data_IF_044547417308
#
_entry.id   IF_044547417308
#
_cell.length_a   1.000
_cell.length_b   1.000
_cell.length_c   1.000
_cell.angle_alpha   90.00
_cell.angle_beta   90.00
_cell.angle_gamma   90.00
#
_symmetry.space_group_name_H-M   'P 1'
#
loop_
_entity.id
_entity.type
_entity.pdbx_description
1 polymer ?
#
# COMPACT_ATOMS: atom_id res chain seq x y z
N UNK A 1 -18.19 -9.79 5.77
CA UNK A 1 -17.35 -9.03 5.17
C UNK A 1 -18.61 -8.09 4.67
N UNK A 2 -18.85 -7.05 5.79
CA UNK A 2 -19.50 -6.12 5.55
C UNK A 2 -19.76 -4.18 6.25
N UNK A 3 -18.75 -4.54 7.02
CA UNK A 3 -18.03 -3.49 7.85
C UNK A 3 -16.91 -2.84 7.20
N UNK A 4 -16.38 -3.13 5.83
CA UNK A 4 -15.26 -2.34 5.50
C UNK A 4 -15.83 -1.24 5.31
N UNK A 5 -17.07 -0.78 4.66
CA UNK A 5 -17.01 0.42 3.50
C UNK A 5 -17.56 1.78 4.62
N UNK A 6 -18.11 1.52 5.71
CA UNK A 6 -17.88 2.51 7.00
C UNK A 6 -16.32 2.26 7.66
N UNK A 7 -15.44 1.70 8.27
CA UNK A 7 -14.14 1.75 8.15
C UNK A 7 -13.25 3.30 8.16
N UNK A 8 -13.25 3.48 9.03
CA UNK A 8 -12.53 4.92 8.86
C UNK A 8 -11.28 4.19 8.50
N UNK A 9 -10.78 2.95 9.56
CA UNK A 9 -9.14 2.76 9.08
C UNK A 9 -9.06 2.26 7.60
N UNK A 10 -10.17 1.87 7.09
CA UNK A 10 -10.12 1.40 5.59
C UNK A 10 -9.85 2.95 5.11
N UNK A 11 -11.07 3.36 4.78
CA UNK A 11 -11.25 4.81 4.00
C UNK A 11 -9.61 5.44 4.22
N UNK A 12 -9.02 5.84 5.14
CA UNK A 12 -7.40 5.68 5.46
C UNK A 12 -6.55 5.71 4.88
N UNK A 13 -6.38 4.05 4.86
CA UNK A 13 -5.35 3.17 4.02
C UNK A 13 -5.76 3.16 2.51
N UNK A 14 -7.20 3.64 2.19
CA UNK A 14 -7.43 3.60 0.52
C UNK A 14 -6.88 5.15 0.16
N UNK A 15 -7.05 6.04 1.00
CA UNK A 15 -6.77 7.75 0.49
C UNK A 15 -5.57 7.76 0.45
N UNK A 16 -4.69 6.66 0.92
CA UNK A 16 -3.14 6.73 0.93
C UNK A 16 -2.41 7.02 -0.82
N UNK A 17 -1.28 8.17 -1.08
CA UNK A 17 -1.16 8.19 -2.07
C UNK A 17 -0.01 6.83 -2.46
N UNK A 18 -0.09 6.18 -3.61
CA UNK A 18 1.04 5.08 -3.79
C UNK A 18 1.26 5.59 -5.28
N UNK A 19 2.91 5.30 -5.22
CA UNK A 19 3.65 5.49 -6.66
C UNK A 19 2.99 4.44 -7.67
N UNK A 20 2.61 5.32 -8.59
CA UNK A 20 2.31 4.44 -10.24
C UNK A 20 3.08 5.29 -11.63
N UNK A 21 2.93 4.25 -12.61
CA UNK A 21 3.32 4.85 -13.51
C UNK A 21 2.05 4.71 -14.91
N UNK A 22 1.69 5.87 -15.14
CA UNK A 22 0.68 5.55 -16.79
C UNK A 22 1.50 5.33 -17.75
N UNK A 23 0.65 4.20 -18.10
CA UNK A 23 1.48 3.43 -19.29
C UNK A 23 1.26 4.57 -20.71
N UNK A 24 0.23 5.12 -20.45
CA UNK A 24 -0.94 5.70 -21.73
C UNK A 24 -0.34 7.33 -21.96
N UNK A 25 -0.87 8.05 -22.70
CA UNK A 25 -1.46 9.40 -22.57
C UNK A 25 -2.48 9.69 -21.67
N UNK A 26 -2.76 10.29 -20.75
CA UNK A 26 -4.28 10.99 -20.21
C UNK A 26 -4.44 12.49 -20.48
N UNK A 27 -5.30 12.75 -21.56
CA UNK A 27 -5.56 14.35 -21.39
C UNK A 27 -6.29 14.97 -20.09
N UNK A 28 -5.99 16.13 -20.31
CA UNK A 28 -6.98 16.86 -19.44
C UNK A 28 -6.27 16.54 -17.64
N UNK A 29 -5.99 15.80 -17.52
CA UNK A 29 -5.71 14.96 -16.39
C UNK A 29 -4.18 15.41 -15.67
N UNK A 30 -3.37 16.42 -16.12
CA UNK A 30 -2.17 17.07 -15.96
C UNK A 30 -1.53 17.64 -14.61
N UNK A 31 -3.04 17.98 -13.67
CA UNK A 31 -3.31 18.84 -12.90
C UNK A 31 -2.71 17.39 -11.24
N UNK A 32 -2.94 16.48 -11.51
CA UNK A 32 -2.90 14.78 -10.92
C UNK A 32 -0.96 15.30 -10.74
N UNK A 33 -0.38 15.57 -11.15
CA UNK A 33 1.03 15.35 -11.47
C UNK A 33 1.78 16.68 -10.25
N UNK A 34 0.42 17.84 -10.41
CA UNK A 34 1.32 19.02 -9.68
C UNK A 34 1.84 20.28 -10.94
N UNK A 35 1.84 19.79 -12.07
CA UNK A 35 2.52 20.45 -12.98
C UNK A 35 1.66 21.10 -13.72
N UNK A 36 1.82 22.40 -14.22
CA UNK A 36 1.01 23.62 -15.83
C UNK A 36 0.33 22.62 -16.66
N UNK A 37 1.19 21.47 -16.83
CA UNK A 37 0.55 20.77 -18.28
C UNK A 37 -0.64 20.41 -18.26
N UNK A 38 -1.14 20.10 -19.43
CA UNK A 38 -2.70 20.06 -19.71
C UNK A 38 -2.73 18.11 -19.33
N UNK A 39 -1.99 17.73 -20.08
CA UNK A 39 -2.20 16.27 -20.11
C UNK A 39 -0.66 15.54 -19.80
N UNK A 40 -1.16 14.05 -19.13
CA UNK A 40 -0.43 13.63 -18.83
C UNK A 40 0.44 12.90 -19.76
N UNK A 41 1.85 12.54 -19.43
CA UNK A 41 2.42 11.89 -21.00
C UNK A 41 2.96 10.47 -20.78
N UNK A 42 2.77 9.58 -21.55
CA UNK A 42 3.12 8.11 -21.61
C UNK A 42 4.09 8.15 -20.42
N UNK A 43 4.31 6.85 -19.57
CA UNK A 43 5.62 6.36 -18.51
C UNK A 43 5.41 7.65 -17.43
N UNK A 44 4.92 8.65 -17.28
CA UNK A 44 5.20 9.58 -16.00
C UNK A 44 4.53 8.67 -14.60
N UNK A 45 5.85 8.68 -14.11
CA UNK A 45 5.56 8.70 -11.96
C UNK A 45 4.78 9.84 -11.36
N UNK A 46 3.74 8.82 -11.18
CA UNK A 46 2.83 10.08 -10.01
C UNK A 46 2.82 9.16 -9.14
N UNK A 47 1.92 10.06 -8.13
CA UNK A 47 1.47 9.67 -6.59
C UNK A 47 -0.24 9.85 -6.30
N UNK A 48 -0.45 8.71 -6.48
CA UNK A 48 -2.38 9.02 -6.44
C UNK A 48 -2.66 7.95 -5.53
N UNK A 49 -3.81 8.30 -5.16
CA UNK A 49 -4.99 7.26 -3.68
C UNK A 49 -4.86 6.13 -4.03
N UNK A 50 -4.59 5.13 -3.42
CA UNK A 50 -4.61 3.86 -3.60
C UNK A 50 -6.17 3.21 -4.10
N UNK A 51 -7.50 3.76 -3.65
CA UNK A 51 -9.09 3.97 -4.19
C UNK A 51 -8.86 4.12 -6.01
N UNK A 52 -8.01 5.09 -6.31
CA UNK A 52 -8.19 5.36 -7.70
C UNK A 52 -7.03 4.45 -8.66
N UNK A 53 -6.20 3.96 -8.07
CA UNK A 53 -5.25 2.89 -8.84
C UNK A 53 -5.81 1.62 -8.80
N UNK A 54 -6.68 1.28 -7.51
CA UNK A 54 -7.44 0.03 -8.02
C UNK A 54 -8.35 0.11 -8.80
N UNK A 55 -8.94 1.17 -9.17
CA UNK A 55 -10.09 1.28 -9.91
C UNK A 55 -9.11 0.89 -11.84
N UNK A 56 -7.97 2.10 -11.84
CA UNK A 56 -7.52 2.09 -12.97
C UNK A 56 -6.73 0.60 -13.10
N UNK A 57 -5.77 -0.29 -12.52
CA UNK A 57 -5.93 -1.18 -12.79
C UNK A 57 -6.32 -2.44 -12.80
N UNK A 58 -7.65 -2.38 -13.29
CA UNK A 58 -8.82 -3.35 -13.26
C UNK A 58 -8.70 -3.66 -14.92
N UNK A 59 -8.12 -4.96 -15.19
CA UNK A 59 -8.54 -4.93 -16.84
C UNK A 59 -9.47 -6.11 -16.81
N UNK A 60 -10.22 -5.43 -17.82
CA UNK A 60 -11.27 -6.24 -18.38
C UNK A 60 -11.17 -7.03 -19.74
N UNK A 61 -10.19 -7.22 -19.45
CA UNK A 61 -9.35 -8.54 -20.72
C UNK A 61 -7.75 -8.72 -20.13
N UNK A 62 -7.16 -9.71 -19.55
CA UNK A 62 -6.22 -9.55 -18.85
C UNK A 62 -5.27 -10.28 -19.95
N UNK A 63 -6.08 -10.68 -21.29
CA UNK A 63 -4.76 -11.33 -22.34
C UNK A 63 -4.53 -10.17 -23.25
N UNK A 64 -5.21 -8.98 -23.09
CA UNK A 64 -4.78 -7.49 -23.79
C UNK A 64 -3.91 -6.30 -23.19
N UNK A 65 -2.72 -6.58 -23.69
CA UNK A 65 -1.45 -5.73 -23.39
C UNK A 65 -1.52 -4.54 -23.33
N UNK A 66 -2.63 -3.80 -24.45
CA UNK A 66 -2.58 -2.49 -24.51
C UNK A 66 -3.73 -2.23 -23.26
N UNK A 67 -4.39 -2.96 -22.35
CA UNK A 67 -5.52 -2.35 -21.82
C UNK A 67 -4.54 -1.90 -20.72
N UNK A 68 -3.23 -1.95 -20.54
CA UNK A 68 -2.81 -1.80 -19.23
C UNK A 68 -2.28 -0.26 -19.25
N UNK A 69 -3.48 0.62 -18.43
CA UNK A 69 -3.06 1.64 -18.07
C UNK A 69 -2.18 2.26 -17.44
N UNK A 70 -1.89 1.51 -15.47
CA UNK A 70 -1.10 1.95 -15.07
C UNK A 70 -0.52 1.21 -14.53
N UNK A 71 0.84 1.01 -14.33
CA UNK A 71 1.74 0.44 -13.67
C UNK A 71 2.06 0.77 -11.62
N UNK A 72 1.54 -0.04 -10.97
CA UNK A 72 1.63 0.31 -9.39
C UNK A 72 3.32 0.10 -8.91
N UNK A 73 3.88 0.89 -8.19
CA UNK A 73 5.08 -0.18 -7.88
C UNK A 73 4.78 0.01 -6.18
N UNK A 74 5.99 -0.55 -6.11
CA UNK A 74 5.41 -0.54 -4.16
C UNK A 74 6.16 0.39 -3.46
N UNK A 75 5.31 0.88 -2.46
CA UNK A 75 5.40 1.56 -1.80
C UNK A 75 7.03 1.55 -1.13
N UNK A 76 7.23 2.91 -0.26
CA UNK A 76 8.82 2.64 0.12
C UNK A 76 8.48 2.02 1.43
N UNK A 77 7.45 2.04 1.88
CA UNK A 77 6.98 1.18 2.97
C UNK A 77 6.98 -0.10 3.42
N UNK A 78 7.25 -1.04 1.98
CA UNK A 78 6.68 -2.30 1.84
C UNK A 78 8.35 -2.68 0.90
N UNK A 79 9.38 -2.23 0.44
CA UNK A 79 10.44 -1.73 -0.21
C UNK A 79 11.10 -3.40 -0.07
N UNK A 80 11.93 -3.97 -0.54
CA UNK A 80 12.70 -4.88 0.17
C UNK A 80 13.68 -4.59 1.48
N UNK A 81 13.97 -3.69 1.48
CA UNK A 81 14.98 -3.25 3.08
C UNK A 81 14.26 -3.59 4.31
N UNK A 82 12.84 -2.63 3.99
CA UNK A 82 11.60 -2.96 5.16
C UNK A 82 11.59 -4.54 5.54
N UNK A 83 11.35 -5.10 4.73
CA UNK A 83 11.13 -6.46 4.36
C UNK A 83 11.92 -7.24 5.49
N UNK A 84 13.52 -6.96 4.66
CA UNK A 84 14.74 -7.75 5.28
C UNK A 84 14.91 -7.44 6.86
N UNK A 85 14.10 -5.84 7.04
CA UNK A 85 14.68 -5.85 8.54
C UNK A 85 13.43 -6.12 9.04
N UNK A 86 12.12 -6.53 8.65
CA UNK A 86 11.44 -7.28 9.76
C UNK A 86 11.77 -8.61 9.89
N UNK A 87 12.14 -9.05 8.88
CA UNK A 87 12.85 -10.77 8.53
C UNK A 87 13.85 -10.79 9.78
N UNK A 88 14.69 -10.02 9.71
CA UNK A 88 15.60 -9.65 11.01
C UNK A 88 15.24 -9.66 12.61
N UNK A 89 14.45 -8.49 12.52
CA UNK A 89 13.60 -8.04 13.97
C UNK A 89 12.60 -7.28 13.97
N UNK A 90 11.72 -8.28 13.64
CA UNK A 90 10.21 -7.29 13.70
C UNK A 90 10.38 -6.18 14.35
N UNK A 91 10.23 -6.52 15.99
CA UNK A 91 10.35 -5.66 17.08
C UNK A 91 10.86 -4.29 17.13
N UNK A 92 12.32 -4.30 16.31
CA UNK A 92 12.87 -2.64 15.84
C UNK A 92 12.83 -2.00 14.75
N UNK A 93 11.60 -2.31 13.85
CA UNK A 93 10.92 -1.87 12.97
C UNK A 93 9.80 -0.72 13.46
N UNK A 94 10.07 0.70 13.26
CA UNK A 94 9.19 1.25 13.78
C UNK A 94 7.47 1.62 12.30
N UNK A 95 7.01 0.36 12.34
CA UNK A 95 5.67 0.43 11.79
C UNK A 95 5.07 1.60 11.84
N UNK A 96 4.57 2.57 12.48
CA UNK A 96 4.26 3.44 12.62
C UNK A 96 4.64 4.61 11.62
N UNK A 97 5.78 4.85 11.78
CA UNK A 97 6.51 5.73 11.06
C UNK A 97 6.56 5.61 9.75
N UNK A 98 6.36 3.81 9.26
CA UNK A 98 6.05 3.28 8.07
C UNK A 98 4.95 3.96 7.40
N UNK A 99 4.09 3.74 7.89
CA UNK A 99 2.84 4.50 7.80
C UNK A 99 2.14 5.96 8.09
N UNK A 100 3.43 6.54 8.46
CA UNK A 100 3.12 8.12 8.88
C UNK A 100 2.07 9.06 7.70
N UNK A 101 1.87 8.24 6.16
CA UNK A 101 1.04 9.33 5.66
C UNK A 101 -0.36 8.35 5.43
N UNK A 102 -0.52 7.21 5.99
CA UNK A 102 -1.78 6.21 6.24
C UNK A 102 -2.51 6.28 7.75
N UNK A 103 -2.70 7.50 8.49
CA UNK A 103 -2.45 7.77 9.88
C UNK A 103 -2.10 6.55 10.70
N UNK A 104 -0.68 5.88 10.52
CA UNK A 104 -0.45 4.63 11.61
C UNK A 104 -1.05 3.55 11.07
N UNK A 105 -1.72 3.25 10.05
CA UNK A 105 -2.14 1.97 9.49
C UNK A 105 -1.55 1.25 8.77
N UNK A 106 -0.39 0.88 9.18
CA UNK A 106 0.78 -0.44 8.38
C UNK A 106 0.37 -1.26 7.87
N UNK A 107 -0.41 -2.38 8.82
CA UNK A 107 -1.10 -3.02 8.63
C UNK A 107 -2.41 -3.25 7.39
N UNK A 108 -3.05 -1.98 7.57
CA UNK A 108 -4.34 -2.08 6.49
C UNK A 108 -4.06 -1.36 5.49
N UNK A 109 -2.94 -0.72 5.13
CA UNK A 109 -2.62 -0.50 3.78
C UNK A 109 -1.57 -1.74 3.12
N UNK A 110 -1.09 -2.55 4.30
CA UNK A 110 -0.07 -4.05 3.58
C UNK A 110 -1.37 -4.74 3.33
N UNK A 111 -2.76 -4.53 3.59
CA UNK A 111 -3.82 -5.53 3.36
C UNK A 111 -4.81 -4.95 2.04
N UNK A 112 -4.35 -3.66 1.48
CA UNK A 112 -4.91 -3.16 1.24
C UNK A 112 -4.08 -3.18 -0.58
N UNK A 113 -3.05 -3.26 0.11
CA UNK A 113 -1.81 -3.66 -1.19
C UNK A 113 -1.76 -5.19 -1.51
N UNK A 114 -2.34 -6.13 -0.62
CA UNK A 114 -2.21 -7.29 -1.09
C UNK A 114 -3.88 -7.59 -1.94
N UNK A 115 -4.87 -6.80 -1.70
CA UNK A 115 -5.67 -7.08 -2.58
C UNK A 115 -5.67 -6.77 -4.15
N UNK A 116 -4.52 -5.83 -4.60
CA UNK A 116 -4.24 -6.01 -5.64
C UNK A 116 -2.87 -6.57 -6.68
N UNK A 117 -1.95 -6.81 -5.72
CA UNK A 117 -0.88 -7.60 -6.07
C UNK A 117 -0.72 -8.65 -5.32
N UNK A 118 -1.21 -9.99 -6.18
CA UNK A 118 -0.96 -11.36 -5.06
C UNK A 118 0.95 -11.11 -5.56
N UNK A 119 1.60 -10.78 -3.99
CA UNK A 119 2.82 -10.86 -3.43
C UNK A 119 3.30 -11.53 -1.90
N UNK A 120 3.58 -12.77 -2.37
CA UNK A 120 3.43 -13.86 -1.30
C UNK A 120 4.65 -13.66 -0.33
N UNK A 121 5.81 -12.71 -0.61
CA UNK A 121 6.52 -11.99 0.34
C UNK A 121 6.09 -11.16 1.20
N UNK A 122 5.35 -10.37 0.70
CA UNK A 122 4.32 -9.26 1.75
C UNK A 122 3.40 -9.85 2.94
N UNK A 123 2.70 -10.89 2.02
CA UNK A 123 1.96 -11.41 3.24
C UNK A 123 2.47 -12.00 4.12
N UNK A 124 3.79 -12.90 3.62
CA UNK A 124 5.01 -13.38 4.56
C UNK A 124 5.38 -12.13 6.08
N UNK A 125 5.54 -11.03 5.32
CA UNK A 125 6.50 -10.13 6.21
C UNK A 125 5.42 -9.43 6.81
N UNK A 126 4.21 -9.51 7.03
CA UNK A 126 2.76 -9.06 7.52
C UNK A 126 2.90 -10.06 8.69
N UNK A 127 2.37 -10.92 7.85
CA UNK A 127 2.11 -12.35 9.35
C UNK A 127 3.67 -12.52 10.24
N UNK A 128 4.23 -12.21 9.90
CA UNK A 128 5.69 -12.49 10.46
C UNK A 128 5.52 -11.51 11.38
N UNK A 129 5.21 -10.28 11.48
CA UNK A 129 5.31 -8.76 12.03
C UNK A 129 3.82 -9.26 12.86
N UNK A 130 2.75 -9.47 12.63
CA UNK A 130 1.73 -9.42 13.28
C UNK A 130 1.98 -10.81 14.49
N UNK A 131 2.21 -11.79 14.32
CA UNK A 131 2.56 -12.68 15.57
C UNK A 131 3.86 -12.72 16.35
N UNK A 132 4.83 -11.79 15.45
CA UNK A 132 6.36 -11.87 17.16
C UNK A 132 5.83 -10.78 17.88
N UNK A 133 4.87 -9.70 17.21
CA UNK A 133 4.57 -8.25 18.35
C UNK A 133 3.35 -8.79 19.16
N UNK A 134 1.81 -9.80 18.84
CA UNK A 134 1.32 -10.64 19.08
C UNK A 134 1.67 -10.64 20.50
N UNK A 135 2.76 -11.93 20.88
CA UNK A 135 3.40 -11.90 21.82
C UNK A 135 4.05 -10.89 23.00
N UNK A 136 4.81 -9.73 21.86
CA UNK A 136 4.92 -8.74 22.96
C UNK A 136 4.08 -8.00 23.56
N UNK A 137 2.53 -8.04 23.06
CA UNK A 137 1.59 -7.01 23.60
C UNK A 137 0.96 -7.68 24.65
N UNK A 138 0.86 -9.26 24.47
CA UNK A 138 0.24 -10.12 25.29
C UNK A 138 0.79 -9.87 26.52
N UNK A 139 2.22 -9.98 26.60
CA UNK A 139 3.41 -10.16 27.72
C UNK A 139 3.30 -8.53 28.64
N UNK A 140 3.11 -7.84 27.42
CA UNK A 140 3.15 -6.35 28.16
C UNK A 140 1.79 -6.11 29.14
N UNK A 141 0.71 -6.75 28.51
CA UNK A 141 -0.49 -6.56 28.99
C UNK A 141 -0.80 -7.26 30.42
N UNK A 142 -0.40 -8.46 30.28
CA UNK A 142 -1.10 -9.70 31.35
C UNK A 142 0.83 -10.44 31.88
N UNK A 143 1.94 -9.84 31.71
CA UNK A 143 3.20 -10.17 32.29
C UNK A 143 3.65 -9.29 33.27
N UNK A 144 2.87 -8.57 34.17
CA UNK A 144 3.38 -7.77 35.38
C UNK A 144 2.14 -8.49 36.41
N UNK A 145 2.26 -9.69 36.91
CA UNK A 145 1.69 -9.96 38.61
C UNK A 145 3.27 -10.72 38.81
N UNK A 146 3.65 -10.10 39.74
CA UNK A 146 5.15 -9.99 40.69
C UNK A 146 6.33 -8.97 40.68
#
# INVERSE_FOLDING_TARGET
MDDAYYSLDQLLAENQKIPCIFNIAVPGMGYLEGTNERDIQPYTPIEIPFWLASILSQQDNPEDESQNYLTIQIPKAFNLQIRNALSASTKNVNLKNLAANSGGGWYESGMALLDMYVFALLFSSLLLSFFQRKKVVHDSLFGKQD
#
